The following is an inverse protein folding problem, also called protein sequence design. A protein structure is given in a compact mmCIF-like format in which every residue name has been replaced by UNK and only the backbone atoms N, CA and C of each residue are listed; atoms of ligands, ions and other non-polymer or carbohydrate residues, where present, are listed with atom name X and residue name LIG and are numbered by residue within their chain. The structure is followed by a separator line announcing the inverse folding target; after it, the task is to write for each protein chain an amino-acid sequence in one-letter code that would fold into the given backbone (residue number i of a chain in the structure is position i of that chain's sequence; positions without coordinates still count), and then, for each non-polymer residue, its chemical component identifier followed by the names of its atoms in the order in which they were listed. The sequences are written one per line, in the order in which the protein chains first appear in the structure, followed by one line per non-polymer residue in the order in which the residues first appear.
data_IF_473059223033
#
_entry.id   IF_473059223033
#
_cell.length_a   1.000
_cell.length_b   1.000
_cell.length_c   1.000
_cell.angle_alpha   90.00
_cell.angle_beta   90.00
_cell.angle_gamma   90.00
#
_symmetry.space_group_name_H-M   'P 1'
#
loop_
_entity.id
_entity.type
_entity.pdbx_description
1 polymer ?
#
# COMPACT_ATOMS: atom_id res chain seq x y z
N UNK A 1 3.76 11.58 -0.53
CA UNK A 1 5.58 10.72 -1.60
C UNK A 1 5.16 10.84 -3.07
N UNK A 2 6.15 11.28 -3.29
CA UNK A 2 5.91 11.60 -4.95
C UNK A 2 7.10 10.57 -5.60
N UNK A 3 6.43 9.71 -6.14
CA UNK A 3 7.72 8.90 -6.78
C UNK A 3 8.22 9.30 -8.16
N UNK A 4 9.73 9.64 -8.45
CA UNK A 4 10.27 9.97 -9.28
C UNK A 4 11.22 8.96 -9.89
N UNK A 5 10.90 8.58 -11.27
CA UNK A 5 11.50 7.32 -11.93
C UNK A 5 12.77 7.63 -12.16
N UNK A 6 13.94 6.27 -12.34
CA UNK A 6 14.90 6.07 -13.18
C UNK A 6 15.55 6.59 -14.08
N UNK A 7 16.41 7.38 -13.85
CA UNK A 7 17.07 8.17 -15.62
C UNK A 7 17.71 7.01 -16.43
N UNK A 8 17.20 6.86 -17.38
CA UNK A 8 18.24 5.97 -18.43
C UNK A 8 17.86 7.00 -19.68
N UNK A 9 19.21 7.19 -19.98
CA UNK A 9 18.87 8.60 -21.15
C UNK A 9 18.10 8.45 -22.31
N UNK A 10 17.46 9.40 -22.61
CA UNK A 10 17.03 9.67 -24.21
C UNK A 10 15.65 9.33 -24.31
N UNK A 11 14.72 9.92 -23.20
CA UNK A 11 13.39 10.48 -23.95
C UNK A 11 12.69 11.38 -23.07
N UNK A 12 12.59 12.64 -24.07
CA UNK A 12 12.35 14.13 -23.30
C UNK A 12 10.80 13.62 -22.55
N UNK A 13 10.57 13.36 -21.08
CA UNK A 13 9.56 13.57 -20.91
C UNK A 13 9.45 14.53 -20.16
N UNK A 14 8.42 15.58 -20.34
CA UNK A 14 8.60 16.92 -19.49
C UNK A 14 8.43 16.87 -17.60
N UNK A 15 9.45 17.35 -17.06
CA UNK A 15 9.55 17.16 -15.75
C UNK A 15 8.25 18.35 -15.08
N UNK A 16 7.47 17.30 -14.49
CA UNK A 16 6.62 18.30 -13.33
C UNK A 16 7.13 18.31 -12.05
N UNK A 17 8.60 19.65 -12.19
CA UNK A 17 8.72 20.11 -10.98
C UNK A 17 7.71 20.16 -10.18
N UNK A 18 7.18 20.04 -8.86
CA UNK A 18 6.72 21.04 -8.11
C UNK A 18 7.16 22.31 -7.76
N UNK A 19 7.76 22.88 -8.05
CA UNK A 19 8.26 24.46 -8.54
C UNK A 19 7.73 24.35 -10.13
N UNK A 20 6.76 25.41 -10.11
CA UNK A 20 5.26 25.60 -11.17
C UNK A 20 4.38 24.70 -11.13
N UNK A 21 3.80 24.56 -9.65
CA UNK A 21 2.15 23.32 -9.96
C UNK A 21 1.55 25.00 -10.98
N UNK A 22 1.82 24.72 -12.31
CA UNK A 22 0.52 25.40 -13.21
C UNK A 22 -0.65 25.13 -12.38
N UNK A 23 -1.72 25.72 -11.63
CA UNK A 23 -2.71 25.19 -11.43
C UNK A 23 -3.78 24.48 -12.56
N UNK A 24 -3.49 22.90 -12.16
CA UNK A 24 -4.08 22.19 -13.61
C UNK A 24 -5.72 22.70 -13.40
N UNK A 25 -6.23 23.43 -13.95
CA UNK A 25 -7.53 23.86 -14.72
C UNK A 25 -8.13 22.88 -15.62
N UNK A 26 -8.16 21.98 -15.76
CA UNK A 26 -8.88 21.15 -16.50
C UNK A 26 -10.03 20.73 -15.85
N UNK A 27 -11.40 21.17 -16.25
CA UNK A 27 -12.66 20.36 -15.56
C UNK A 27 -13.81 20.33 -16.28
N UNK A 28 -14.65 19.76 -16.09
CA UNK A 28 -15.54 19.12 -16.30
C UNK A 28 -16.79 20.37 -16.36
N UNK A 29 -18.29 20.05 -17.69
CA UNK A 29 -18.55 21.19 -17.94
C UNK A 29 -20.28 21.10 -17.24
N UNK A 30 -19.87 20.49 -16.37
CA UNK A 30 -21.17 19.47 -15.24
C UNK A 30 -20.71 19.66 -13.94
N UNK A 31 -21.33 19.86 -12.98
CA UNK A 31 -21.15 19.38 -11.82
C UNK A 31 -21.33 17.87 -11.40
N UNK A 32 -19.61 17.57 -10.74
CA UNK A 32 -19.73 16.27 -10.44
C UNK A 32 -19.33 15.64 -9.49
N UNK A 33 -19.87 15.16 -8.77
CA UNK A 33 -19.12 14.50 -7.35
C UNK A 33 -18.57 12.82 -7.40
N UNK A 34 -17.44 12.99 -7.07
CA UNK A 34 -17.05 11.64 -6.77
C UNK A 34 -16.70 11.09 -5.56
N UNK A 35 -17.42 10.05 -5.65
CA UNK A 35 -17.86 9.26 -4.26
C UNK A 35 -17.55 7.83 -4.18
N UNK A 36 -16.75 8.38 -2.62
CA UNK A 36 -15.27 7.01 -2.65
C UNK A 36 -15.90 6.25 -1.51
N UNK A 37 -17.13 5.67 -1.17
CA UNK A 37 -16.57 4.65 0.09
C UNK A 37 -15.96 3.97 0.54
N UNK A 38 -15.32 3.81 1.42
CA UNK A 38 -13.90 3.23 2.35
C UNK A 38 -14.69 2.69 3.56
N UNK A 39 -14.10 1.28 3.55
CA UNK A 39 -14.31 0.81 4.94
C UNK A 39 -13.41 0.40 5.39
N UNK A 40 -13.25 0.70 6.74
CA UNK A 40 -12.02 0.06 7.77
C UNK A 40 -12.28 -1.07 8.29
N UNK A 41 -11.35 -2.02 8.17
CA UNK A 41 -11.38 -3.01 8.81
C UNK A 41 -10.22 -2.92 9.74
N UNK A 42 -10.74 -3.94 11.40
CA UNK A 42 -9.57 -4.26 12.09
C UNK A 42 -8.79 -5.18 12.05
N UNK A 43 -7.46 -5.15 12.46
CA UNK A 43 -6.36 -5.83 12.06
C UNK A 43 -6.88 -7.38 12.35
N UNK A 44 -7.88 -7.73 13.56
CA UNK A 44 -8.53 -8.70 13.98
C UNK A 44 -9.27 -9.53 12.79
N UNK A 45 -9.84 -8.44 11.82
CA UNK A 45 -10.75 -8.98 10.99
C UNK A 45 -10.14 -9.47 9.69
N UNK A 46 -9.25 -9.05 9.11
CA UNK A 46 -8.23 -9.27 8.12
C UNK A 46 -8.21 -10.92 7.74
N UNK A 47 -8.51 -11.97 8.58
CA UNK A 47 -8.36 -13.16 8.41
C UNK A 47 -9.69 -13.84 7.82
N UNK A 48 -10.75 -13.03 8.05
CA UNK A 48 -12.12 -13.46 8.07
C UNK A 48 -12.87 -12.59 7.38
N UNK A 49 -12.97 -11.49 6.57
CA UNK A 49 -13.03 -10.47 5.85
C UNK A 49 -12.63 -10.70 4.39
N UNK A 50 -13.09 -10.98 3.71
CA UNK A 50 -12.64 -10.92 1.87
C UNK A 50 -13.74 -10.05 1.37
N UNK A 51 -12.62 -9.39 0.44
CA UNK A 51 -13.14 -8.32 -0.42
C UNK A 51 -14.70 -8.89 -1.23
N UNK A 52 -14.37 -9.84 -1.97
CA UNK A 52 -15.07 -10.70 -2.46
C UNK A 52 -16.71 -11.31 -2.41
N UNK A 53 -16.73 -10.97 -0.44
CA UNK A 53 -17.86 -11.42 0.08
C UNK A 53 -18.37 -10.09 0.41
N UNK A 54 -18.00 -8.69 0.38
CA UNK A 54 -18.71 -7.99 0.90
C UNK A 54 -19.61 -6.80 0.13
N UNK A 55 -20.69 -6.62 0.47
CA UNK A 55 -21.53 -5.99 -0.14
C UNK A 55 -21.94 -4.97 0.59
N UNK A 56 -21.79 -3.82 -0.49
CA UNK A 56 -22.30 -2.35 -0.42
C UNK A 56 -23.50 -2.15 -1.21
N UNK A 57 -24.42 -1.25 -0.22
CA UNK A 57 -25.31 -0.72 -0.84
C UNK A 57 -25.36 0.71 -0.52
N UNK A 58 -26.07 1.64 -1.51
CA UNK A 58 -25.46 3.13 -1.56
C UNK A 58 -27.05 3.45 -1.79
N UNK A 59 -27.39 4.29 -0.68
CA UNK A 59 -28.72 5.21 -1.07
C UNK A 59 -28.11 6.96 -0.71
N UNK A 60 -29.49 7.40 -1.44
CA UNK A 60 -28.91 9.10 -1.78
C UNK A 60 -30.27 9.73 -0.99
N UNK A 61 -30.51 11.12 -0.91
CA UNK A 61 -31.75 11.54 -0.37
C UNK A 61 -32.57 11.58 -1.37
N UNK A 62 -34.02 12.23 -1.53
CA UNK A 62 -34.72 11.71 -2.70
C UNK A 62 -34.02 12.36 -3.78
N UNK A 63 -33.71 11.53 -4.96
CA UNK A 63 -33.74 12.12 -6.72
C UNK A 63 -32.49 12.21 -6.93
N UNK A 64 -31.50 11.77 -5.88
CA UNK A 64 -30.57 11.50 -6.82
C UNK A 64 -30.01 10.08 -7.28
N UNK A 65 -29.37 9.60 -8.64
CA UNK A 65 -29.28 8.51 -9.01
C UNK A 65 -27.87 8.38 -8.58
N UNK A 66 -27.64 7.76 -7.63
CA UNK A 66 -25.85 7.55 -7.11
C UNK A 66 -25.03 6.36 -7.23
N UNK A 67 -26.09 5.71 -7.31
CA UNK A 67 -25.15 4.12 -8.01
C UNK A 67 -24.95 4.36 -9.34
N UNK A 68 -23.81 3.58 -9.94
CA UNK A 68 -23.53 3.59 -11.17
C UNK A 68 -24.08 2.76 -12.15
N UNK A 69 -24.39 2.87 -13.09
CA UNK A 69 -25.45 1.62 -14.08
C UNK A 69 -24.46 0.19 -14.24
N UNK A 70 -22.91 0.17 -14.30
CA UNK A 70 -22.23 -0.96 -14.40
C UNK A 70 -22.37 -1.78 -12.91
N UNK A 71 -23.15 -1.30 -12.01
CA UNK A 71 -22.43 -1.63 -10.53
C UNK A 71 -21.02 -1.60 -9.86
N UNK A 72 -20.78 -1.61 -9.02
CA UNK A 72 -19.39 -1.41 -8.00
C UNK A 72 -18.92 -3.16 -7.83
N UNK A 73 -17.97 -2.54 -7.28
CA UNK A 73 -16.65 -3.87 -6.90
C UNK A 73 -16.07 -3.25 -5.42
N UNK A 74 -16.33 -4.24 -4.74
CA UNK A 74 -15.22 -4.01 -3.68
C UNK A 74 -13.75 -4.81 -3.58
N UNK A 75 -12.92 -3.99 -3.26
CA UNK A 75 -11.63 -4.08 -3.57
C UNK A 75 -10.72 -3.32 -2.40
N UNK A 76 -9.21 -3.81 -2.74
CA UNK A 76 -8.16 -3.02 -1.24
C UNK A 76 -7.16 -2.45 -2.64
N UNK A 77 -7.96 -1.60 -2.82
CA UNK A 77 -6.73 -0.52 -3.71
C UNK A 77 -4.87 -0.49 -3.62
N UNK A 78 -5.10 -0.32 -1.71
CA UNK A 78 -4.07 0.29 -1.26
C UNK A 78 -3.09 -0.89 -0.61
N UNK A 79 -1.76 -0.70 -0.64
CA UNK A 79 -1.06 -1.68 0.01
C UNK A 79 -1.51 -2.37 1.72
N UNK A 80 -2.22 -1.31 1.86
CA UNK A 80 -2.83 -1.27 3.55
C UNK A 80 -3.96 -2.09 3.20
N UNK A 81 -4.31 -3.27 3.10
CA UNK A 81 -5.45 -4.87 3.27
C UNK A 81 -6.34 -4.15 4.55
N UNK A 82 -6.15 -3.43 5.17
CA UNK A 82 -7.15 -2.59 6.42
C UNK A 82 -8.27 -1.68 5.81
N UNK A 83 -8.33 -1.40 4.10
CA UNK A 83 -8.90 -0.63 3.64
C UNK A 83 -9.77 -1.21 2.36
N UNK A 84 -11.11 -1.52 2.87
CA UNK A 84 -11.73 -1.78 1.31
C UNK A 84 -12.56 -0.72 1.00
N UNK A 85 -12.23 -0.43 -0.34
CA UNK A 85 -13.22 0.36 -1.49
C UNK A 85 -14.10 -0.07 -2.30
N UNK A 86 -15.06 0.53 -2.72
CA UNK A 86 -15.98 -0.13 -3.36
C UNK A 86 -15.46 1.45 -4.66
N UNK A 87 -15.57 0.35 -5.85
CA UNK A 87 -15.42 1.56 -7.30
C UNK A 87 -15.69 0.78 -8.62
N UNK A 88 -16.15 1.21 -9.52
CA UNK A 88 -16.39 0.81 -10.76
C UNK A 88 -15.21 -0.40 -11.20
N UNK A 89 -15.31 -1.05 -12.66
CA UNK A 89 -14.26 -1.72 -13.17
C UNK A 89 -13.18 -0.55 -13.82
N UNK A 90 -14.01 0.39 -14.07
CA UNK A 90 -13.13 1.04 -14.50
C UNK A 90 -12.07 2.22 -14.14
N UNK A 91 -12.71 2.73 -12.96
CA UNK A 91 -12.65 3.55 -11.95
C UNK A 91 -12.79 2.59 -10.45
N UNK A 92 -11.44 2.29 -10.06
CA UNK A 92 -11.10 1.74 -8.96
C UNK A 92 -11.28 2.10 -7.28
N UNK A 93 -11.72 3.53 -8.06
CA UNK A 93 -11.27 3.96 -6.22
C UNK A 93 -12.61 5.06 -6.02
N UNK A 94 -13.87 4.24 -6.87
CA UNK A 94 -15.10 5.13 -6.28
C UNK A 94 -15.49 5.34 -7.81
N UNK A 95 -16.44 6.19 -8.13
CA UNK A 95 -17.19 6.98 -8.91
C UNK A 95 -17.56 7.93 -9.15
N UNK A 96 -18.30 8.50 -10.41
CA UNK A 96 -18.50 9.92 -10.56
C UNK A 96 -19.89 9.88 -10.96
N UNK A 97 -20.64 10.81 -9.91
CA UNK A 97 -21.73 11.25 -10.29
C UNK A 97 -21.85 12.35 -10.56
N UNK A 98 -23.41 12.70 -11.50
CA UNK A 98 -23.41 13.93 -12.15
C UNK A 98 -24.36 14.76 -10.67
N UNK A 99 -24.27 16.24 -10.48
CA UNK A 99 -25.24 17.01 -9.31
C UNK A 99 -26.12 17.72 -10.34
N UNK A 100 -27.09 18.05 -9.84
CA UNK A 100 -27.57 18.86 -10.57
C UNK A 100 -27.54 20.29 -10.16
N UNK A 101 -27.54 21.46 -10.36
CA UNK A 101 -27.09 23.05 -10.24
C UNK A 101 -27.63 23.09 -9.08
N UNK A 102 -29.28 22.49 -8.69
CA UNK A 102 -30.39 23.21 -7.96
C UNK A 102 -29.54 22.28 -6.66
N UNK A 103 -29.25 21.76 -6.45
CA UNK A 103 -28.43 20.65 -5.13
C UNK A 103 -27.15 20.76 -4.38
N UNK A 104 -27.20 21.44 -3.60
CA UNK A 104 -26.17 22.18 -2.92
C UNK A 104 -25.77 21.09 -1.86
N UNK A 105 -27.23 20.84 -1.02
CA UNK A 105 -27.04 19.44 0.16
C UNK A 105 -28.10 18.43 0.17
N UNK A 106 -27.55 17.16 0.44
CA UNK A 106 -27.97 16.15 0.15
C UNK A 106 -27.47 14.99 1.62
N UNK A 107 -28.08 13.92 1.74
CA UNK A 107 -27.69 12.64 2.17
C UNK A 107 -27.18 11.24 1.27
N UNK A 108 -26.16 11.21 1.78
CA UNK A 108 -25.54 9.65 0.98
C UNK A 108 -25.45 8.52 2.19
N UNK A 109 -25.88 7.48 2.38
CA UNK A 109 -25.65 6.01 3.23
C UNK A 109 -24.89 5.02 2.13
N UNK A 110 -23.83 4.72 3.21
CA UNK A 110 -23.27 3.79 2.57
C UNK A 110 -23.96 2.51 3.81
N UNK A 111 -24.17 1.08 3.02
CA UNK A 111 -24.28 0.28 4.21
C UNK A 111 -23.76 -1.03 3.74
N UNK A 112 -22.39 -1.17 4.56
CA UNK A 112 -21.97 -2.16 4.29
C UNK A 112 -22.32 -3.44 4.64
N UNK A 113 -22.18 -4.71 4.38
CA UNK A 113 -22.94 -5.77 4.79
C UNK A 113 -21.54 -6.77 4.44
N UNK A 114 -20.76 -7.38 5.66
CA UNK A 114 -20.13 -8.56 5.62
C UNK A 114 -20.66 -9.73 6.50
N UNK A 115 -20.68 -10.31 5.55
CA UNK A 115 -20.65 -11.99 5.61
C UNK A 115 -19.53 -12.81 6.53
N UNK A 116 -20.24 -14.03 7.11
CA UNK A 116 -19.09 -15.15 7.96
C UNK A 116 -18.34 -14.44 8.62
N UNK A 117 -18.56 -13.62 9.41
CA UNK A 117 -18.01 -12.98 10.60
C UNK A 117 -17.81 -13.86 11.73
N UNK A 118 -18.39 -14.79 12.02
CA UNK A 118 -18.72 -15.92 13.25
C UNK A 118 -17.40 -16.42 13.72
N UNK A 119 -16.48 -16.14 12.88
CA UNK A 119 -14.70 -16.47 13.09
C UNK A 119 -14.28 -15.43 13.85
N UNK A 120 -14.83 -13.90 13.42
CA UNK A 120 -14.20 -12.97 14.06
C UNK A 120 -15.05 -12.32 15.25
N UNK A 121 -16.32 -12.25 15.36
CA UNK A 121 -17.53 -12.06 16.35
C UNK A 121 -18.35 -13.38 16.61
N UNK A 122 -17.75 -14.10 17.81
CA UNK A 122 -18.45 -14.70 18.33
C UNK A 122 -20.00 -14.95 18.11
N UNK A 123 -20.69 -13.88 18.57
CA UNK A 123 -21.98 -13.20 18.40
C UNK A 123 -22.64 -13.49 16.82
N UNK A 124 -22.32 -13.30 15.88
CA UNK A 124 -22.96 -13.21 14.86
C UNK A 124 -22.29 -13.73 13.59
N UNK A 125 -23.44 -14.11 12.22
CA UNK A 125 -22.63 -14.69 11.38
C UNK A 125 -22.78 -13.63 10.69
N UNK A 126 -23.46 -12.22 10.59
CA UNK A 126 -23.38 -11.29 9.76
C UNK A 126 -23.50 -10.13 9.99
N UNK A 127 -22.31 -9.10 10.04
CA UNK A 127 -22.01 -7.88 10.08
C UNK A 127 -22.24 -6.71 9.69
N UNK A 128 -23.56 -5.66 9.92
CA UNK A 128 -23.61 -4.91 8.87
C UNK A 128 -22.63 -3.44 9.48
N UNK A 129 -22.10 -2.44 8.71
CA UNK A 129 -21.94 -0.90 9.03
C UNK A 129 -22.55 -0.06 8.25
N UNK A 130 -23.06 0.96 8.71
CA UNK A 130 -24.21 1.76 8.25
C UNK A 130 -23.33 3.35 8.44
N UNK A 131 -23.07 3.79 6.98
CA UNK A 131 -22.78 5.15 7.62
C UNK A 131 -23.55 6.73 6.58
N UNK A 132 -23.91 7.58 7.35
CA UNK A 132 -24.92 8.35 7.05
C UNK A 132 -24.25 9.70 6.97
N UNK A 133 -24.04 10.25 5.82
CA UNK A 133 -23.20 11.66 5.90
C UNK A 133 -24.09 12.27 5.24
N UNK A 134 -23.80 13.59 5.58
CA UNK A 134 -24.76 14.80 5.36
C UNK A 134 -23.71 15.84 4.73
N UNK A 135 -23.87 15.51 3.15
CA UNK A 135 -22.73 16.08 2.33
C UNK A 135 -23.67 17.55 1.79
N UNK A 136 -22.70 18.80 2.29
CA UNK A 136 -23.18 19.90 1.50
C UNK A 136 -21.54 20.59 0.87
N UNK A 137 -22.33 20.70 -0.66
CA UNK A 137 -21.31 21.00 -1.60
C UNK A 137 -20.69 22.74 -1.23
N UNK A 138 -19.79 22.68 -0.98
CA UNK A 138 -19.14 24.47 -1.01
C UNK A 138 -18.77 24.98 -2.68
N UNK A 139 -19.36 26.50 -2.70
CA UNK A 139 -19.11 26.89 -3.88
C UNK A 139 -17.14 27.36 -4.09
N UNK A 140 -17.22 27.54 -5.14
CA UNK A 140 -15.43 27.24 -5.61
C UNK A 140 -15.75 27.66 -7.01
N UNK A 141 -14.15 27.54 -7.98
CA UNK A 141 -13.75 27.62 -9.00
C UNK A 141 -13.68 26.49 -9.79
N UNK A 142 -13.97 25.35 -9.24
CA UNK A 142 -14.24 24.23 -9.95
C UNK A 142 -15.64 23.49 -10.02
N UNK A 143 -15.78 22.50 -10.65
CA UNK A 143 -17.16 22.05 -10.65
C UNK A 143 -16.91 20.42 -10.46
N UNK A 144 -16.10 19.99 -10.23
CA UNK A 144 -15.56 18.76 -9.37
C UNK A 144 -15.49 18.61 -8.00
N UNK A 145 -15.95 17.82 -7.16
CA UNK A 145 -16.61 17.84 -5.75
C UNK A 145 -15.68 16.43 -5.90
N UNK A 146 -15.03 15.20 -4.67
CA UNK A 146 -14.50 14.45 -3.99
C UNK A 146 -14.79 14.37 -2.76
N UNK A 147 -15.15 13.03 -2.16
CA UNK A 147 -15.25 12.80 -1.12
C UNK A 147 -13.74 12.44 -0.60
N UNK A 148 -12.88 12.39 -1.22
CA UNK A 148 -11.31 12.39 -1.36
C UNK A 148 -10.81 13.48 -1.03
N UNK A 149 -10.35 13.23 0.52
CA UNK A 149 -10.04 14.85 0.75
C UNK A 149 -8.43 15.01 0.87
N UNK A 150 -7.47 13.72 0.81
CA UNK A 150 -6.24 13.91 0.00
C UNK A 150 -6.03 14.71 -1.14
N UNK A 151 -7.36 14.73 -2.29
CA UNK A 151 -7.47 16.11 -3.51
C UNK A 151 -7.58 17.16 -3.09
N UNK A 152 -7.96 17.46 -1.62
CA UNK A 152 -8.79 19.02 -1.36
C UNK A 152 -7.62 19.83 -1.02
N UNK A 153 -7.47 21.13 -1.90
CA UNK A 153 -6.77 22.05 -1.58
C UNK A 153 -6.38 22.69 -0.74
N UNK A 154 -4.94 23.22 0.10
CA UNK A 154 -4.44 22.98 1.26
C UNK A 154 -4.93 24.07 1.88
N UNK A 155 -5.69 24.97 1.37
CA UNK A 155 -6.58 26.37 1.99
C UNK A 155 -7.66 26.01 2.12
N UNK A 156 -8.48 24.79 1.25
CA UNK A 156 -9.85 24.77 1.60
C UNK A 156 -10.07 23.65 2.72
N UNK A 157 -9.22 22.96 3.37
CA UNK A 157 -9.00 22.06 4.11
C UNK A 157 -9.76 22.68 5.38
N UNK A 158 -11.18 22.30 5.90
CA UNK A 158 -11.45 22.73 7.20
C UNK A 158 -10.03 22.63 8.34
N UNK A 159 -10.51 23.87 9.44
CA UNK A 159 -9.36 23.71 10.46
C UNK A 159 -8.91 21.88 10.22
N UNK A 160 -9.68 21.08 10.51
CA UNK A 160 -9.02 19.88 10.51
C UNK A 160 -9.30 18.69 8.94
N UNK A 161 -8.65 18.24 8.91
CA UNK A 161 -8.85 17.26 7.17
C UNK A 161 -10.00 16.08 8.15
N UNK A 162 -11.37 16.11 7.03
CA UNK A 162 -11.88 14.71 7.63
C UNK A 162 -11.96 13.98 6.93
N UNK A 163 -11.66 12.21 7.22
CA UNK A 163 -12.10 11.03 6.25
C UNK A 163 -12.84 10.93 6.37
N UNK A 164 -13.89 11.19 5.25
CA UNK A 164 -15.37 10.38 5.09
C UNK A 164 -14.90 9.15 5.10
N UNK A 165 -14.99 7.72 6.27
CA UNK A 165 -14.67 6.39 6.49
C UNK A 165 -15.85 5.77 7.09
N UNK A 166 -15.99 4.69 6.71
CA UNK A 166 -16.91 3.88 7.53
C UNK A 166 -16.11 2.91 8.50
N UNK A 167 -16.45 3.10 10.03
CA UNK A 167 -15.77 1.99 10.61
C UNK A 167 -16.91 0.69 10.91
N UNK A 168 -16.21 -0.44 11.83
CA UNK A 168 -16.65 -1.56 11.98
C UNK A 168 -17.67 -1.33 13.67
N UNK A 169 -16.83 -0.41 14.41
CA UNK A 169 -17.33 -0.14 15.61
C UNK A 169 -16.67 -0.70 16.72
N UNK A 170 -15.49 -1.38 16.69
CA UNK A 170 -14.34 -2.29 17.34
C UNK A 170 -13.72 -1.47 18.51
N UNK A 171 -13.13 -2.02 19.70
CA UNK A 171 -12.46 -0.95 20.54
C UNK A 171 -11.49 -0.67 19.91
N UNK A 172 -10.48 -1.93 18.97
CA UNK A 172 -9.33 -1.49 17.94
C UNK A 172 -9.31 -0.23 17.34
N UNK A 173 -10.34 -0.45 17.21
CA UNK A 173 -10.51 1.25 16.45
C UNK A 173 -9.91 2.82 16.98
N UNK A 174 -10.13 2.73 18.36
CA UNK A 174 -9.84 3.75 19.21
C UNK A 174 -8.35 4.77 18.79
N UNK A 175 -7.45 3.95 17.87
CA UNK A 175 -6.70 4.82 17.73
C UNK A 175 -7.32 5.76 16.38
N UNK A 176 -8.29 5.29 15.67
CA UNK A 176 -8.90 6.21 14.81
C UNK A 176 -9.54 7.26 15.04
N UNK A 177 -9.81 7.40 16.80
CA UNK A 177 -10.68 8.64 16.95
C UNK A 177 -9.87 10.14 16.22
N UNK A 178 -9.02 10.49 15.84
CA UNK A 178 -7.97 11.47 15.20
C UNK A 178 -8.44 11.93 14.15
N UNK A 179 -9.51 10.65 12.94
CA UNK A 179 -9.42 10.63 11.92
C UNK A 179 -11.01 11.49 11.37
N UNK A 180 -12.02 10.58 12.21
CA UNK A 180 -13.21 11.23 12.25
C UNK A 180 -13.54 12.56 12.77
N UNK A 181 -13.57 13.23 13.04
CA UNK A 181 -13.33 14.44 14.15
C UNK A 181 -15.08 15.20 14.14
N UNK A 182 -16.03 14.92 13.09
CA UNK A 182 -17.34 15.40 12.87
C UNK A 182 -18.25 14.72 12.93
N UNK A 183 -18.49 13.07 13.62
CA UNK A 183 -19.02 12.28 14.21
C UNK A 183 -20.27 12.50 14.64
N UNK A 184 -21.13 13.12 14.62
CA UNK A 184 -22.54 13.14 14.65
C UNK A 184 -23.42 12.65 15.83
N UNK A 185 -23.13 11.04 15.03
CA UNK A 185 -23.78 10.07 16.26
C UNK A 185 -22.95 8.96 15.87
N UNK A 186 -22.95 7.78 16.99
CA UNK A 186 -22.91 6.46 16.85
C UNK A 186 -23.70 5.64 17.41
N UNK A 187 -23.96 4.52 17.00
CA UNK A 187 -24.53 3.71 17.47
C UNK A 187 -24.52 1.97 16.96
N UNK A 188 -24.60 0.96 18.16
CA UNK A 188 -24.79 -0.43 17.85
C UNK A 188 -26.32 -0.39 16.83
N UNK A 189 -25.81 -1.62 15.52
CA UNK A 189 -27.55 -2.13 15.33
C UNK A 189 -27.62 -3.32 16.15
N UNK A 190 -29.25 -3.52 16.66
CA UNK A 190 -28.86 -4.20 17.06
C UNK A 190 -30.65 -5.35 16.53
N UNK A 191 -30.34 -6.59 16.58
CA UNK A 191 -31.23 -7.26 15.94
C UNK A 191 -32.13 -7.79 17.57
N UNK A 192 -33.56 -7.54 17.38
CA UNK A 192 -34.46 -8.22 18.44
C UNK A 192 -34.29 -9.95 17.88
N UNK A 193 -33.75 -10.84 19.18
CA UNK A 193 -33.53 -12.42 19.08
C UNK A 193 -35.29 -13.11 19.82
N UNK A 194 -35.13 -14.06 19.74
CA UNK A 194 -36.35 -15.30 19.83
C UNK A 194 -36.08 -15.38 21.36
N UNK A 195 -35.05 -15.02 21.74
CA UNK A 195 -35.09 -15.25 23.44
C UNK A 195 -35.28 -14.04 24.06
N UNK A 196 -35.38 -12.44 23.10
CA UNK A 196 -36.08 -11.61 24.43
C UNK A 196 -34.90 -10.52 24.19
N UNK A 197 -33.56 -11.58 24.53
CA UNK A 197 -32.21 -10.19 24.26
C UNK A 197 -32.05 -9.71 23.09
N UNK A 198 -31.13 -8.56 22.78
CA UNK A 198 -30.96 -7.79 22.17
C UNK A 198 -29.36 -8.61 21.48
N UNK A 199 -29.52 -8.65 20.34
CA UNK A 199 -27.77 -8.96 19.81
C UNK A 199 -27.38 -7.77 19.00
N UNK A 200 -26.13 -7.70 19.12
CA UNK A 200 -25.75 -6.64 18.12
C UNK A 200 -25.30 -7.06 16.70
N UNK A 201 -25.47 -6.85 15.81
CA UNK A 201 -25.54 -7.48 14.24
C UNK A 201 -24.56 -6.18 13.76
N UNK A 202 -24.19 -5.26 14.35
CA UNK A 202 -23.42 -3.97 13.53
C UNK A 202 -23.27 -3.07 14.07
N UNK A 203 -22.84 -2.03 13.34
CA UNK A 203 -22.65 -0.25 13.60
C UNK A 203 -23.16 0.67 12.94
N UNK A 204 -23.42 1.74 13.00
CA UNK A 204 -23.75 2.98 12.39
C UNK A 204 -23.43 4.49 12.97
N UNK A 205 -22.77 5.24 12.22
CA UNK A 205 -22.06 6.20 11.89
C UNK A 205 -22.95 7.08 11.21
N UNK A 206 -23.07 8.57 11.81
CA UNK A 206 -23.83 9.64 11.46
C UNK A 206 -22.58 10.50 11.08
N UNK A 207 -22.63 10.96 9.89
CA UNK A 207 -21.37 12.63 9.98
C UNK A 207 -21.57 13.53 8.89
N UNK A 208 -21.36 14.74 9.36
CA UNK A 208 -21.32 15.81 8.33
C UNK A 208 -20.07 15.88 7.42
N UNK A 209 -20.37 16.40 6.11
CA UNK A 209 -18.78 16.55 5.25
C UNK A 209 -19.13 17.32 4.04
N UNK A 210 -18.57 18.94 4.72
CA UNK A 210 -18.46 19.85 3.42
C UNK A 210 -16.82 19.20 2.66
N UNK A 211 -17.92 19.86 1.34
CA UNK A 211 -16.72 19.20 -0.07
C UNK A 211 -16.40 20.17 -0.94
N UNK A 212 -15.21 21.03 -1.04
CA UNK A 212 -14.77 22.05 -1.86
C UNK A 212 -15.09 21.57 -3.13
N UNK A 213 -15.48 22.64 -3.95
CA UNK A 213 -15.44 22.39 -5.20
C UNK A 213 -13.83 22.81 -5.60
N UNK A 214 -13.10 21.77 -6.60
CA UNK A 214 -11.74 21.98 -7.81
C UNK A 214 -11.70 21.35 -8.69
N UNK A 215 -10.84 21.68 -9.13
CA UNK A 215 -10.63 21.34 -10.96
C UNK A 215 -10.74 19.65 -11.05
N UNK A 216 -11.32 18.89 -12.14
CA UNK A 216 -10.97 18.04 -11.90
C UNK A 216 -10.02 17.37 -12.27
N UNK A 217 -8.98 18.04 -12.67
CA UNK A 217 -7.00 17.37 -12.55
C UNK A 217 -6.39 17.53 -11.07
N UNK A 218 -7.55 18.05 -10.57
CA UNK A 218 -6.53 17.86 -9.04
C UNK A 218 -7.43 16.63 -8.37
N UNK A 219 -8.67 16.30 -8.89
CA UNK A 219 -9.22 14.69 -8.11
C UNK A 219 -7.99 13.87 -8.49
N UNK A 220 -6.35 13.79 -8.34
CA UNK A 220 -5.81 12.53 -8.77
C UNK A 220 -6.01 11.17 -8.62
N UNK A 221 -6.92 10.92 -7.45
CA UNK A 221 -7.21 9.48 -7.13
C UNK A 221 -8.13 9.20 -8.25
N UNK A 222 -8.69 9.63 -9.01
CA UNK A 222 -9.51 9.38 -9.98
C UNK A 222 -8.81 8.41 -11.09
N UNK A 223 -7.70 8.41 -10.86
CA UNK A 223 -6.67 8.10 -11.88
C UNK A 223 -5.76 7.32 -11.22
N UNK A 224 -5.83 6.97 -9.87
CA UNK A 224 -4.57 6.28 -9.35
C UNK A 224 -5.36 5.20 -8.93
N UNK A 225 -4.00 3.90 -8.39
CA UNK A 225 -4.33 2.95 -8.03
C UNK A 225 -5.42 1.59 -9.34
N UNK A 226 -5.16 1.92 -10.48
CA UNK A 226 -5.83 1.44 -11.94
C UNK A 226 -5.41 -0.27 -11.67
N UNK A 227 -4.02 -0.35 -11.13
CA UNK A 227 -3.30 -1.48 -11.62
C UNK A 227 -4.19 -2.17 -9.98
N UNK A 228 -4.62 -3.64 -10.38
CA UNK A 228 -4.63 -4.21 -9.08
C UNK A 228 -3.65 -4.71 -7.83
N UNK A 229 -3.72 -4.42 -7.01
CA UNK A 229 -2.51 -4.45 -5.74
C UNK A 229 -2.26 -6.33 -5.58
N UNK A 230 -0.84 -6.74 -5.10
CA UNK A 230 -0.44 -7.60 -5.54
C UNK A 230 -1.12 -8.76 -4.29
N UNK A 231 -2.04 -8.59 -3.31
CA UNK A 231 -2.87 -9.11 -2.86
C UNK A 231 -4.01 -9.34 -2.84
N UNK A 232 -4.43 -9.12 -4.32
CA UNK A 232 -5.39 -9.01 -5.02
C UNK A 232 -6.18 -9.73 -6.22
N UNK A 233 -4.91 -10.64 -6.41
CA UNK A 233 -4.47 -11.70 -6.91
C UNK A 233 -4.04 -13.28 -6.21
N UNK A 234 -4.36 -14.15 -7.05
CA UNK A 234 -3.68 -15.27 -7.07
C UNK A 234 -2.12 -15.45 -7.59
N UNK A 235 -1.39 -15.59 -6.73
CA UNK A 235 0.23 -15.91 -7.24
C UNK A 235 0.14 -16.80 -8.20
N UNK A 236 0.73 -16.84 -8.79
CA UNK A 236 1.64 -17.63 -9.45
C UNK A 236 2.89 -18.64 -9.24
N UNK A 237 3.17 -19.96 -9.69
CA UNK A 237 4.27 -21.21 -8.95
C UNK A 237 5.22 -21.06 -10.44
N UNK A 238 4.60 -20.76 -11.08
CA UNK A 238 5.40 -21.47 -12.56
C UNK A 238 4.86 -20.43 -13.57
N UNK A 239 6.19 -20.01 -14.72
CA UNK A 239 6.51 -18.72 -15.34
C UNK A 239 6.73 -18.99 -16.74
N UNK A 240 6.22 -18.72 -17.54
CA UNK A 240 6.49 -19.27 -19.21
C UNK A 240 7.42 -17.76 -20.05
N UNK A 241 6.72 -16.43 -19.66
CA UNK A 241 7.50 -15.13 -19.90
C UNK A 241 8.57 -15.09 -19.06
N UNK A 242 9.45 -14.74 -19.70
CA UNK A 242 11.13 -14.45 -19.57
C UNK A 242 11.99 -14.91 -18.54
N UNK A 243 11.27 -16.34 -18.75
CA UNK A 243 12.15 -17.07 -17.74
C UNK A 243 13.84 -17.16 -17.95
N UNK A 244 14.17 -16.81 -19.53
CA UNK A 244 15.74 -16.75 -19.37
C UNK A 244 16.36 -15.90 -18.81
N UNK A 245 15.70 -14.30 -19.00
CA UNK A 245 16.28 -13.03 -18.63
C UNK A 245 16.17 -13.32 -16.67
N UNK A 246 15.04 -14.26 -16.47
CA UNK A 246 14.89 -14.14 -14.93
C UNK A 246 16.70 -14.78 -14.68
N UNK A 247 16.75 -16.10 -15.45
CA UNK A 247 17.80 -16.88 -15.11
C UNK A 247 19.09 -16.22 -15.57
N UNK A 248 19.32 -15.37 -15.93
CA UNK A 248 20.04 -14.15 -16.66
C UNK A 248 20.62 -13.30 -15.42
N UNK A 249 19.19 -12.97 -14.82
CA UNK A 249 19.46 -11.90 -13.88
C UNK A 249 20.15 -11.99 -12.43
N UNK A 250 20.93 -13.69 -11.96
CA UNK A 250 21.65 -13.55 -11.18
C UNK A 250 23.10 -14.71 -11.14
N UNK A 251 24.12 -14.31 -10.72
CA UNK A 251 25.38 -14.93 -10.69
C UNK A 251 24.89 -16.16 -9.73
N UNK A 252 24.59 -16.63 -9.33
CA UNK A 252 24.35 -18.07 -8.08
C UNK A 252 22.91 -18.08 -7.80
N UNK A 253 23.21 -19.38 -7.90
CA UNK A 253 21.55 -19.52 -7.12
C UNK A 253 21.29 -19.59 -5.06
N UNK A 254 20.48 -19.37 -4.77
CA UNK A 254 20.51 -19.51 -3.17
C UNK A 254 19.56 -20.50 -2.93
N UNK A 255 20.56 -21.58 -1.82
CA UNK A 255 19.77 -22.59 -1.52
C UNK A 255 17.94 -21.98 -0.67
N UNK A 256 17.15 -22.65 -1.07
CA UNK A 256 15.80 -22.13 -0.38
C UNK A 256 15.94 -21.99 1.19
N UNK A 257 16.41 -22.95 1.77
CA UNK A 257 17.16 -23.39 3.27
C UNK A 257 17.45 -22.08 4.05
N UNK A 258 18.18 -21.05 3.07
CA UNK A 258 18.77 -19.78 3.31
C UNK A 258 18.08 -18.76 3.82
N UNK A 259 17.12 -18.87 2.12
CA UNK A 259 15.59 -17.54 2.49
C UNK A 259 14.60 -18.20 3.50
N UNK A 260 14.43 -19.00 3.55
CA UNK A 260 13.46 -19.57 4.67
C UNK A 260 14.17 -19.54 6.67
N UNK A 261 15.44 -19.59 6.22
CA UNK A 261 16.02 -19.17 7.99
C UNK A 261 16.41 -17.48 7.69
N UNK A 262 16.79 -16.61 7.21
CA UNK A 262 16.73 -15.40 6.65
C UNK A 262 15.29 -15.00 7.09
N UNK A 263 14.35 -15.58 6.76
CA UNK A 263 12.48 -14.60 7.12
C UNK A 263 12.36 -15.52 8.87
N UNK A 264 12.63 -16.44 9.12
CA UNK A 264 12.49 -16.86 10.43
C UNK A 264 12.89 -16.20 11.31
N UNK A 265 14.55 -15.46 11.13
CA UNK A 265 15.00 -15.11 12.00
C UNK A 265 14.31 -13.75 11.72
N UNK A 266 14.03 -13.00 10.64
CA UNK A 266 13.43 -11.42 10.98
C UNK A 266 12.43 -11.33 11.62
N UNK A 267 11.23 -12.68 11.47
CA UNK A 267 10.31 -12.95 12.01
C UNK A 267 10.59 -12.73 14.04
N UNK A 268 11.19 -13.41 14.07
CA UNK A 268 11.75 -14.25 15.14
C UNK A 268 12.24 -12.98 16.56
N UNK A 269 13.28 -12.20 15.34
CA UNK A 269 14.06 -11.36 16.43
C UNK A 269 13.22 -9.73 16.43
N UNK A 270 12.91 -9.31 17.51
CA UNK A 270 12.01 -7.97 17.10
C UNK A 270 13.02 -6.74 16.64
N UNK A 271 12.80 -5.86 16.00
CA UNK A 271 12.91 -4.34 15.11
C UNK A 271 12.74 -3.67 15.29
N UNK A 272 11.66 -2.83 16.25
CA UNK A 272 10.45 -2.42 16.80
C UNK A 272 11.33 -1.41 17.18
N UNK A 273 10.69 0.41 17.35
CA UNK A 273 11.41 1.05 18.41
C UNK A 273 11.57 0.73 19.82
N UNK A 274 13.19 0.83 20.37
CA UNK A 274 13.41 0.53 21.42
C UNK A 274 14.16 -0.92 21.28
N UNK A 275 14.46 -1.51 20.63
CA UNK A 275 15.43 -2.62 20.38
C UNK A 275 17.08 -1.82 20.02
N UNK A 276 17.50 -2.41 20.53
CA UNK A 276 18.82 -2.74 20.28
C UNK A 276 19.66 -2.08 18.67
N UNK A 277 18.33 -2.33 17.92
CA UNK A 277 18.32 -2.29 16.12
C UNK A 277 18.10 -0.59 15.48
N UNK A 278 16.65 -0.40 16.56
CA UNK A 278 16.18 0.65 16.26
C UNK A 278 16.43 1.84 17.41
N UNK A 279 17.39 1.39 18.49
CA UNK A 279 18.06 2.71 19.22
C UNK A 279 18.62 3.70 18.36
N UNK A 280 17.80 3.99 17.96
CA UNK A 280 18.96 5.62 17.46
C UNK A 280 20.27 5.78 18.19
N UNK A 281 21.02 5.02 17.84
CA UNK A 281 22.32 5.64 18.35
C UNK A 281 22.81 6.74 17.61
N UNK A 282 22.39 7.90 18.12
CA UNK A 282 23.07 9.00 17.14
C UNK A 282 24.58 8.93 16.84
N UNK A 283 24.35 8.92 16.09
CA UNK A 283 26.16 8.85 14.94
C UNK A 283 26.25 7.06 14.56
N UNK A 284 25.49 6.10 15.00
CA UNK A 284 25.71 4.55 14.60
C UNK A 284 24.92 4.38 13.01
N UNK A 285 24.94 5.02 12.03
CA UNK A 285 24.23 4.67 10.77
C UNK A 285 24.04 3.31 10.43
N UNK A 286 23.06 2.50 10.03
CA UNK A 286 23.22 1.33 9.64
C UNK A 286 22.88 0.30 10.81
N UNK A 287 22.20 0.77 11.89
CA UNK A 287 21.79 -0.20 12.89
C UNK A 287 21.38 -1.38 12.74
N UNK A 288 20.52 -1.34 11.84
CA UNK A 288 19.19 -2.54 11.17
C UNK A 288 20.33 -3.51 9.99
N UNK A 289 21.37 -3.15 9.72
CA UNK A 289 22.35 -4.04 9.11
C UNK A 289 22.72 -5.03 10.07
N UNK A 290 22.97 -4.96 10.96
CA UNK A 290 23.63 -5.63 12.13
C UNK A 290 22.00 -7.05 12.48
N UNK A 291 21.12 -6.37 11.93
CA UNK A 291 19.91 -7.31 12.56
C UNK A 291 20.25 -8.86 12.20
N UNK A 292 20.24 -9.95 12.82
CA UNK A 292 20.89 -11.11 13.00
C UNK A 292 20.20 -11.91 11.74
N UNK A 293 18.86 -11.94 10.76
CA UNK A 293 18.28 -11.99 9.46
C UNK A 293 19.20 -11.65 8.65
N UNK A 294 19.76 -9.92 8.42
CA UNK A 294 20.38 -9.25 7.90
C UNK A 294 22.16 -9.85 7.28
N UNK A 295 22.36 -10.29 8.75
CA UNK A 295 23.44 -10.74 9.31
C UNK A 295 23.87 -12.26 8.54
N UNK A 296 22.48 -12.71 8.39
CA UNK A 296 22.74 -14.44 8.05
C UNK A 296 22.80 -14.06 6.67
N UNK A 297 21.94 -13.63 5.52
CA UNK A 297 21.42 -13.88 4.74
C UNK A 297 23.21 -12.86 3.78
N UNK A 298 23.49 -11.95 4.58
CA UNK A 298 25.05 -11.59 3.83
C UNK A 298 26.42 -12.20 4.15
N UNK A 299 26.05 -12.84 4.92
CA UNK A 299 26.87 -13.77 5.49
C UNK A 299 26.97 -14.97 4.67
N UNK A 300 25.88 -15.34 4.24
CA UNK A 300 25.94 -16.13 3.28
C UNK A 300 26.24 -15.91 1.97
N UNK A 301 26.13 -15.15 1.07
CA UNK A 301 26.62 -14.22 0.27
C UNK A 301 27.76 -14.40 0.12
N UNK A 302 28.35 -13.55 0.95
CA UNK A 302 30.31 -13.21 1.21
C UNK A 302 30.52 -14.52 0.88
N UNK A 303 30.73 -15.90 1.38
CA UNK A 303 30.90 -17.00 1.30
C UNK A 303 30.81 -18.07 -0.16
N UNK A 304 29.31 -17.23 -0.68
CA UNK A 304 29.26 -18.21 -1.76
C UNK A 304 29.52 -17.52 -3.16
N UNK A 305 29.37 -15.51 -2.98
CA UNK A 305 29.63 -14.79 -4.24
C UNK A 305 30.98 -15.20 -5.27
N UNK A 306 31.20 -15.02 -6.34
CA UNK A 306 31.82 -15.20 -7.73
C UNK A 306 33.25 -14.50 -6.77
N UNK A 307 34.20 -14.48 -6.94
CA UNK A 307 35.87 -13.55 -6.43
C UNK A 307 35.54 -12.16 -7.00
N UNK A 308 36.98 -11.57 -6.48
CA UNK A 308 36.29 -9.89 -7.05
C UNK A 308 35.34 -8.58 -6.93
N UNK A 309 34.80 -9.16 -5.84
CA UNK A 309 34.00 -7.86 -5.58
C UNK A 309 34.15 -6.70 -4.49
N UNK A 310 34.11 -5.21 -4.63
CA UNK A 310 34.63 -4.36 -4.01
C UNK A 310 34.38 -4.06 -2.75
N UNK A 311 32.92 -4.49 -2.36
CA UNK A 311 31.99 -4.34 -1.05
C UNK A 311 31.69 -5.70 -0.41
N UNK A 312 31.62 -6.18 0.93
CA UNK A 312 31.19 -7.17 1.95
C UNK A 312 29.43 -6.42 1.79
N UNK A 313 28.82 -7.66 1.39
CA UNK A 313 27.09 -7.52 1.57
C UNK A 313 26.64 -6.84 3.51
N UNK A 314 25.78 -5.98 3.44
CA UNK A 314 25.26 -5.65 4.63
C UNK A 314 23.71 -6.20 4.72
N UNK A 315 23.23 -6.27 3.75
CA UNK A 315 21.52 -6.41 3.82
C UNK A 315 21.26 -7.04 2.29
N UNK A 316 19.96 -7.57 2.16
CA UNK A 316 19.36 -7.90 0.76
C UNK A 316 17.92 -7.37 0.40
N UNK A 317 17.57 -7.24 -0.93
CA UNK A 317 16.26 -7.03 -1.08
C UNK A 317 15.52 -8.04 -2.22
N UNK A 318 14.45 -8.21 -1.85
CA UNK A 318 13.80 -9.02 -2.34
C UNK A 318 13.09 -9.05 -3.67
N UNK A 319 13.18 -9.43 -4.98
CA UNK A 319 12.49 -9.36 -6.32
C UNK A 319 11.60 -10.52 -6.21
N UNK A 320 10.26 -10.48 -6.10
CA UNK A 320 9.57 -11.67 -6.67
C UNK A 320 8.33 -11.84 -7.69
N UNK A 321 8.43 -13.07 -8.52
CA UNK A 321 7.34 -13.02 -9.95
C UNK A 321 6.70 -13.31 -9.28
N UNK A 322 4.94 -12.81 -9.35
CA UNK A 322 3.95 -13.07 -8.86
C UNK A 322 2.56 -13.53 -9.80
N UNK A 323 3.33 -13.21 -10.94
CA UNK A 323 2.58 -13.30 -12.14
C UNK A 323 3.01 -13.52 -13.18
N UNK A 324 2.66 -14.15 -14.47
CA UNK A 324 3.07 -14.33 -15.39
C UNK A 324 3.15 -13.14 -16.52
N UNK A 325 3.49 -11.92 -16.10
CA UNK A 325 3.37 -10.78 -17.32
C UNK A 325 5.03 -10.28 -17.28
N UNK A 326 5.60 -11.40 -17.01
CA UNK A 326 7.07 -10.72 -16.96
C UNK A 326 7.49 -9.49 -15.80
N UNK A 327 6.71 -9.03 -14.46
CA UNK A 327 7.05 -7.97 -14.01
C UNK A 327 7.91 -9.31 -12.53
N UNK A 328 8.76 -7.93 -11.94
CA UNK A 328 9.03 -8.42 -10.89
C UNK A 328 8.55 -7.43 -9.56
N UNK A 329 7.80 -8.43 -8.54
CA UNK A 329 7.35 -7.60 -7.14
C UNK A 329 8.22 -6.87 -6.40
N UNK A 330 8.69 -5.94 -5.85
CA UNK A 330 9.88 -5.83 -4.82
C UNK A 330 9.15 -6.36 -3.35
N UNK A 331 9.70 -6.50 -2.22
CA UNK A 331 9.41 -7.10 -1.48
C UNK A 331 8.93 -5.85 0.06
N UNK A 332 9.18 -4.43 -0.92
CA UNK A 332 9.59 -3.40 0.04
C UNK A 332 7.72 -2.72 -0.73
N UNK A 333 6.81 -2.58 0.19
CA UNK A 333 5.47 -2.28 -0.40
C UNK A 333 5.29 -1.49 -1.34
N UNK A 334 6.12 -0.29 -0.80
CA UNK A 334 5.83 1.29 -1.65
C UNK A 334 6.77 1.31 -3.11
N UNK A 335 7.92 0.66 -3.35
CA UNK A 335 8.19 0.09 -4.95
C UNK A 335 7.43 -0.56 -6.30
N UNK A 336 7.82 0.26 -7.29
CA UNK A 336 6.89 -0.17 -8.36
C UNK A 336 7.73 -1.70 -8.78
N UNK A 337 6.28 -2.58 -9.21
CA UNK A 337 7.24 -3.65 -9.84
C UNK A 337 7.76 -3.14 -11.07
N UNK A 338 9.03 -3.98 -11.31
CA UNK A 338 9.80 -3.51 -12.55
C UNK A 338 9.96 -4.67 -13.44
N UNK A 339 10.44 -4.42 -14.73
CA UNK A 339 10.13 -5.67 -15.92
C UNK A 339 11.70 -6.45 -15.47
N UNK A 340 10.97 -7.89 -15.68
CA UNK A 340 12.23 -8.89 -15.53
C UNK A 340 13.59 -8.47 -16.62
N UNK A 341 13.33 -8.18 -17.25
CA UNK A 341 14.62 -7.70 -18.31
C UNK A 341 15.98 -6.52 -17.81
N UNK A 342 15.18 -5.48 -17.19
CA UNK A 342 15.64 -4.11 -16.54
C UNK A 342 16.77 -4.83 -15.03
N UNK A 343 16.25 -5.98 -14.66
CA UNK A 343 17.54 -6.24 -13.93
C UNK A 343 18.94 -6.66 -13.76
N UNK A 344 19.31 -6.79 -15.31
CA UNK A 344 19.88 -7.42 -15.66
C UNK A 344 21.52 -6.78 -15.07
N UNK A 345 21.72 -5.63 -15.02
CA UNK A 345 22.23 -4.31 -13.95
C UNK A 345 23.09 -5.23 -12.62
N UNK A 346 22.51 -5.53 -12.22
CA UNK A 346 22.55 -6.19 -10.58
C UNK A 346 23.07 -7.42 -10.56
N UNK A 347 23.24 -8.35 -11.54
CA UNK A 347 23.34 -9.97 -12.11
C UNK A 347 24.89 -9.65 -11.19
N UNK A 348 25.98 -8.99 -10.95
CA UNK A 348 27.21 -9.66 -10.52
C UNK A 348 26.89 -9.35 -9.11
N UNK A 349 25.73 -9.12 -8.82
CA UNK A 349 25.40 -8.62 -6.98
C UNK A 349 24.27 -9.27 -6.41
N UNK A 350 24.39 -10.76 -7.90
CA UNK A 350 22.46 -11.41 -7.38
C UNK A 350 22.57 -12.54 -7.10
N UNK A 351 21.94 -13.14 -6.53
CA UNK A 351 20.96 -14.44 -6.28
C UNK A 351 19.52 -14.71 -6.88
N UNK A 352 19.42 -15.63 -6.99
CA UNK A 352 18.11 -16.50 -7.28
C UNK A 352 18.14 -17.77 -6.78
N UNK A 353 16.19 -17.90 -6.95
CA UNK A 353 16.22 -19.23 -6.48
C UNK A 353 14.76 -19.17 -7.12
N UNK A 354 15.71 -20.71 -8.00
CA UNK A 354 14.37 -21.21 -8.97
C UNK A 354 13.77 -19.93 -10.27
N UNK A 355 12.98 -20.40 -10.22
CA UNK A 355 12.22 -19.10 -11.35
C UNK A 355 11.30 -18.30 -10.52
N UNK A 356 11.27 -18.21 -8.94
CA UNK A 356 10.80 -17.44 -8.73
C UNK A 356 10.83 -16.45 -7.73
N UNK A 357 12.24 -16.13 -6.88
CA UNK A 357 12.79 -15.06 -6.29
C UNK A 357 14.19 -14.78 -7.02
N UNK A 358 14.51 -13.20 -6.98
CA UNK A 358 15.55 -12.49 -7.09
C UNK A 358 15.95 -11.68 -5.75
N UNK A 359 17.11 -12.14 -5.60
CA UNK A 359 18.09 -11.35 -4.34
C UNK A 359 19.11 -10.81 -4.34
N UNK A 360 19.20 -9.23 -4.21
CA UNK A 360 20.06 -8.48 -4.50
C UNK A 360 20.95 -7.90 -3.37
N UNK A 361 22.30 -7.56 -3.42
CA UNK A 361 23.12 -7.72 -2.60
C UNK A 361 23.97 -6.31 -2.48
N UNK A 362 23.66 -5.29 -1.20
CA UNK A 362 23.80 -4.44 -1.03
C UNK A 362 25.35 -3.99 -0.28
N UNK A 363 25.91 -2.84 -0.32
CA UNK A 363 26.69 -2.76 0.08
C UNK A 363 26.60 -1.71 1.51
N UNK A 364 27.03 -1.93 2.59
CA UNK A 364 27.09 -0.56 3.82
C UNK A 364 26.74 0.53 3.64
N UNK A 365 25.71 1.18 4.48
CA UNK A 365 25.47 2.46 3.97
C UNK A 365 26.65 3.58 3.63
N UNK A 366 27.91 3.20 4.29
CA UNK A 366 29.35 3.83 4.58
C UNK A 366 29.87 3.67 3.49
N UNK A 367 29.45 3.13 2.42
CA UNK A 367 29.92 3.19 0.71
C UNK A 367 28.42 3.93 -0.05
N UNK A 368 27.56 4.62 0.10
CA UNK A 368 26.68 4.87 -0.10
C UNK A 368 26.96 6.53 -1.12
N UNK A 369 26.56 6.89 -2.26
CA UNK A 369 27.45 7.39 -2.69
C UNK A 369 26.03 8.89 -3.03
N UNK A 370 27.10 10.14 -2.28
CA UNK A 370 25.68 11.22 -1.97
C UNK A 370 25.89 12.43 -2.92
N UNK A 371 25.24 12.26 -3.76
CA UNK A 371 25.24 12.91 -5.20
C UNK A 371 23.99 13.81 -4.99
N UNK A 372 23.95 14.70 -5.88
CA UNK A 372 22.30 16.19 -6.55
C UNK A 372 21.47 15.75 -5.47
N UNK A 373 21.78 16.10 -4.09
CA UNK A 373 20.56 15.98 -3.40
C UNK A 373 19.84 14.84 -2.92
N UNK A 374 20.38 13.59 -3.55
CA UNK A 374 20.07 12.23 -2.97
C UNK A 374 21.00 11.49 -2.23
N UNK A 375 20.65 10.32 -2.28
CA UNK A 375 21.79 8.76 -1.76
C UNK A 375 21.83 8.04 -2.72
N UNK A 376 22.70 7.70 -3.77
CA UNK A 376 22.86 6.61 -4.04
C UNK A 376 23.30 4.82 -3.85
N UNK A 377 22.34 4.09 -3.22
CA UNK A 377 22.50 3.05 -2.79
C UNK A 377 23.15 1.97 -3.83
N UNK A 378 24.15 1.22 -2.98
CA UNK A 378 25.37 0.61 -3.84
C UNK A 378 25.39 -0.89 -3.54
N UNK A 379 25.28 -1.47 -5.05
CA UNK A 379 25.26 -2.88 -4.75
C UNK A 379 26.58 -3.52 -4.71
N UNK A 380 26.94 -4.62 -4.07
CA UNK A 380 28.23 -5.43 -4.06
C UNK A 380 29.22 -5.00 -4.73
N UNK A 381 29.02 -5.56 -5.86
CA UNK A 381 29.80 -4.68 -7.07
C UNK A 381 30.27 -3.41 -7.12
N UNK A 382 29.68 -2.89 -6.22
CA UNK A 382 29.96 -1.23 -6.54
C UNK A 382 29.28 -0.23 -7.40
N UNK A 383 28.34 -0.52 -8.18
CA UNK A 383 27.69 -0.05 -8.89
C UNK A 383 26.47 1.15 -8.12
N UNK A 384 25.91 1.88 -8.29
CA UNK A 384 24.85 2.46 -7.85
C UNK A 384 23.22 1.56 -8.54
N UNK A 385 22.70 1.12 -7.41
CA UNK A 385 21.28 0.23 -7.69
C UNK A 385 20.39 1.16 -8.07
N UNK A 386 20.12 2.28 -7.01
CA UNK A 386 18.95 3.31 -7.15
C UNK A 386 19.22 4.29 -6.53
N UNK A 387 18.63 5.46 -6.54
CA UNK A 387 18.87 7.00 -5.90
C UNK A 387 17.69 7.11 -4.89
N UNK A 388 17.80 7.15 -3.92
CA UNK A 388 17.01 7.69 -3.14
C UNK A 388 16.73 9.24 -2.67
N UNK A 389 15.79 9.87 -2.54
CA UNK A 389 15.27 11.28 -2.53
C UNK A 389 15.72 11.33 -0.70
N UNK A 390 16.54 10.61 0.08
CA UNK A 390 16.59 11.10 1.19
C UNK A 390 17.74 11.85 0.63
N UNK A 391 18.00 12.48 2.46
CA UNK A 391 19.18 13.22 2.38
C UNK A 391 20.89 12.42 2.65
N UNK A 392 21.49 13.10 3.07
CA UNK A 392 22.59 12.57 3.57
C UNK A 392 22.44 12.67 5.24
N UNK A 393 22.01 13.45 6.07
CA UNK A 393 21.29 13.70 7.27
C UNK A 393 20.59 12.58 7.10
N UNK A 394 19.48 12.57 6.95
CA UNK A 394 18.06 11.33 6.70
C UNK A 394 18.88 10.14 7.12
N UNK A 395 20.50 9.67 6.15
CA UNK A 395 20.78 8.32 6.29
C UNK A 395 21.38 8.69 8.05
N UNK A 396 22.74 9.35 8.00
CA UNK A 396 23.12 10.01 9.33
C UNK A 396 22.56 9.76 10.41
N UNK A 397 21.53 10.24 10.13
CA UNK A 397 20.55 10.40 11.67
C UNK A 397 19.63 8.97 11.79
N UNK A 398 19.75 8.05 11.27
CA UNK A 398 19.23 7.31 10.88
C UNK A 398 17.45 7.30 10.75
N UNK A 399 16.97 8.03 10.60
CA UNK A 399 15.92 8.41 9.63
C UNK A 399 15.73 7.74 8.60
N UNK A 400 16.60 7.41 7.92
CA UNK A 400 16.38 6.40 7.14
C UNK A 400 17.27 5.88 7.05
N UNK A 401 16.79 4.19 6.90
CA UNK A 401 17.90 2.77 6.74
C UNK A 401 17.55 2.02 5.81
N UNK A 402 18.13 1.88 4.75
CA UNK A 402 17.58 0.67 3.58
C UNK A 402 17.33 -0.64 4.04
N UNK A 403 18.61 -1.13 4.99
CA UNK A 403 18.52 -2.69 5.46
C UNK A 403 17.25 -2.39 7.06
N UNK A 404 16.68 -2.03 6.83
CA UNK A 404 14.97 -1.56 7.74
C UNK A 404 13.76 -2.20 7.01
N UNK A 405 13.96 -1.56 5.35
CA UNK A 405 13.01 -2.11 4.42
C UNK A 405 12.85 -3.19 3.65
N UNK A 406 14.55 -3.56 4.01
CA UNK A 406 14.61 -4.88 3.52
C UNK A 406 14.45 -6.13 4.43
N UNK A 407 14.66 -5.89 6.04
CA UNK A 407 14.34 -6.39 6.65
C UNK A 407 12.95 -6.54 7.19
N UNK A 408 12.29 -5.50 7.17
CA UNK A 408 10.67 -5.74 6.88
C UNK A 408 10.13 -6.16 5.60
N UNK A 409 10.98 -6.36 4.91
CA UNK A 409 10.32 -7.21 2.89
C UNK A 409 10.45 -8.81 3.81
N UNK A 410 11.57 -9.29 4.38
CA UNK A 410 12.15 -10.68 5.16
C UNK A 410 10.75 -10.56 5.99
N UNK A 411 10.53 -10.41 6.97
CA UNK A 411 10.00 -10.36 8.29
C UNK A 411 8.35 -10.38 7.33
N UNK A 412 7.91 -10.19 6.13
CA UNK A 412 6.40 -9.85 5.77
C UNK A 412 6.28 -10.82 4.65
N UNK A 413 7.47 -11.25 4.42
CA UNK A 413 7.53 -12.60 3.05
C UNK A 413 6.43 -13.09 3.02
N UNK A 414 5.94 -14.13 4.27
CA UNK A 414 4.92 -15.08 3.75
C UNK A 414 4.01 -14.48 3.95
N UNK A 415 3.72 -13.57 4.63
CA UNK A 415 1.79 -12.63 4.21
C UNK A 415 2.22 -12.11 2.80
N UNK A 416 3.30 -11.52 2.37
CA UNK A 416 3.30 -10.27 0.70
C UNK A 416 3.61 -11.72 0.03
N UNK A 417 3.91 -12.92 -0.22
CA UNK A 417 4.06 -13.52 -1.38
C UNK A 417 4.00 -14.97 -0.74
N UNK A 418 2.98 -15.20 -0.48
CA UNK A 418 2.37 -16.81 -0.15
C UNK A 418 2.71 -18.19 -0.67
N UNK A 419 2.61 -17.86 -2.35
CA UNK A 419 3.12 -18.84 -2.92
C UNK A 419 4.82 -19.15 -3.08
N UNK A 420 5.54 -17.68 -3.30
CA UNK A 420 6.70 -18.01 -3.28
C UNK A 420 6.84 -18.96 -1.65
N UNK A 421 6.71 -18.37 -0.75
CA UNK A 421 7.14 -18.54 0.31
C UNK A 421 6.44 -20.15 0.61
N UNK A 422 5.34 -20.71 0.17
CA UNK A 422 5.17 -21.93 0.36
C UNK A 422 6.05 -22.58 -0.95
N UNK A 423 6.51 -22.30 -1.91
CA UNK A 423 7.81 -22.98 -2.51
C UNK A 423 8.98 -23.06 -2.15
N UNK A 424 9.12 -22.52 -1.00
CA UNK A 424 10.60 -22.11 -0.21
C UNK A 424 10.77 -23.17 0.42
N UNK A 425 9.23 -23.33 0.93
CA UNK A 425 9.43 -24.15 2.49
C UNK A 425 9.42 -25.65 1.78
N UNK A 426 8.54 -25.74 0.77
CA UNK A 426 8.91 -27.46 -0.18
C UNK A 426 9.84 -27.34 -0.48
N UNK A 427 10.61 -27.03 -1.31
CA UNK A 427 12.47 -26.56 -1.33
C UNK A 427 13.00 -27.00 -0.16
N UNK A 428 12.85 -26.32 1.07
CA UNK A 428 13.66 -26.04 2.13
C UNK A 428 13.60 -28.13 3.03
N UNK A 429 12.78 -28.66 2.52
CA UNK A 429 12.35 -30.16 3.54
C UNK A 429 11.70 -29.86 4.91
#
# INVERSE_FOLDING_TARGET
MKYVRVEQSGIEASSMTMADSAVRTGDRDCRTLHVVPRLFLPASALPFVKPDDVDLRVAASTGLEIMPDAGVVVRQPYPNMRYLVAGTIEMRHGWLVNIPESVDEFDIEFAWHLPRTSGWLFSSDTWECRHLIHVRLLPGVGRTYTMDVECWPDNAKPSSPRRAMTLTGHEDDAELGAICPAVLREANLVRPCESGEREVVGHYIEEELDIPAIYYEQAWTLTSHEEPQIHEFRHATSFARQNEAHHQNACVEIPANVLVEAVRLARATPFEDGTPYAEFVSGIAGGFENHPANQFIAGWWDKNRPASRPFVAAFAQLWVRVKDDGMYCPGIPDLPALPVPDMITGVPSAARFGDIVLVHFFASWEHFRYENGGVGTMLVQGDVFATLTASREDILSGKHDDALYALRALAQFPSRFPAAWQALQEAAG
#
